data_IF_190253768601
#
_entry.id   IF_190253768601
#
_cell.length_a   1.000
_cell.length_b   1.000
_cell.length_c   1.000
_cell.angle_alpha   90.00
_cell.angle_beta   90.00
_cell.angle_gamma   90.00
#
_symmetry.space_group_name_H-M   'P 1'
#
loop_
_entity.id
_entity.type
_entity.pdbx_description
1 polymer ?
#
# COMPACT_ATOMS: atom_id res chain seq x y z
N UNK A 1 8.68 -1.71 0.74
CA UNK A 1 7.43 -1.42 -0.51
C UNK A 1 8.12 -1.80 -2.12
N UNK A 2 7.77 -2.43 -2.41
CA UNK A 2 8.50 -3.31 -3.63
C UNK A 2 8.05 -4.43 -4.13
N UNK A 3 8.49 -5.24 -4.93
CA UNK A 3 8.70 -6.53 -5.85
C UNK A 3 9.78 -6.41 -6.30
N UNK A 4 10.82 -7.42 -5.41
CA UNK A 4 12.21 -7.65 -5.87
C UNK A 4 12.50 -7.88 -7.23
N UNK A 5 11.67 -9.13 -7.91
CA UNK A 5 11.74 -9.41 -9.03
C UNK A 5 11.57 -8.55 -9.65
N UNK A 6 11.56 -7.08 -10.27
CA UNK A 6 11.07 -6.22 -10.66
C UNK A 6 11.91 -4.91 -10.76
N UNK A 7 13.10 -4.77 -9.93
CA UNK A 7 13.62 -3.66 -9.47
C UNK A 7 15.56 -3.73 -10.04
N UNK A 8 16.01 -2.32 -10.43
CA UNK A 8 17.06 -2.52 -11.44
C UNK A 8 17.93 -1.78 -10.40
N UNK A 9 19.47 -2.42 -10.59
CA UNK A 9 20.31 -1.41 -10.50
C UNK A 9 20.83 -0.12 -11.27
N UNK A 10 20.50 1.63 -10.77
CA UNK A 10 20.97 2.07 -11.58
C UNK A 10 22.25 3.54 -10.91
N UNK A 11 22.82 3.74 -11.75
CA UNK A 11 23.85 4.51 -11.84
C UNK A 11 23.68 6.17 -11.11
N UNK A 12 23.69 7.11 -10.38
CA UNK A 12 22.63 8.09 -10.65
C UNK A 12 23.63 9.31 -11.76
N UNK A 13 25.03 9.35 -11.46
CA UNK A 13 25.46 9.96 -12.70
C UNK A 13 25.66 9.62 -13.97
N UNK A 14 24.56 8.36 -14.41
CA UNK A 14 24.65 7.95 -15.43
C UNK A 14 26.19 7.19 -16.24
N UNK A 15 26.92 7.24 -14.79
CA UNK A 15 28.64 6.48 -15.65
C UNK A 15 28.06 5.38 -14.72
N UNK A 16 28.18 4.15 -15.62
CA UNK A 16 28.46 2.73 -14.99
C UNK A 16 29.72 2.39 -14.65
N UNK A 17 30.91 2.81 -14.91
CA UNK A 17 31.78 3.00 -14.80
C UNK A 17 32.28 2.88 -13.07
N UNK A 18 31.15 4.07 -12.33
CA UNK A 18 31.50 4.33 -11.78
C UNK A 18 30.27 3.85 -10.17
N UNK A 19 31.38 2.58 -9.42
CA UNK A 19 30.54 1.52 -8.73
C UNK A 19 30.49 1.77 -7.51
N UNK A 20 30.87 2.99 -6.86
CA UNK A 20 30.49 3.29 -5.85
C UNK A 20 29.38 3.05 -5.06
N UNK A 21 28.86 3.05 -3.80
CA UNK A 21 27.84 2.54 -2.94
C UNK A 21 27.00 4.09 -3.11
N UNK A 22 27.53 5.08 -3.11
CA UNK A 22 26.79 6.08 -2.80
C UNK A 22 26.58 6.49 -4.10
N UNK A 23 26.89 5.81 -5.24
CA UNK A 23 26.21 6.12 -6.86
C UNK A 23 25.22 5.44 -7.05
N UNK A 24 25.26 4.42 -6.50
CA UNK A 24 23.93 3.19 -6.94
C UNK A 24 22.85 3.63 -6.08
N UNK A 25 21.31 3.32 -7.14
CA UNK A 25 20.44 3.91 -6.46
C UNK A 25 19.25 2.15 -7.10
N UNK A 26 18.57 2.10 -6.14
CA UNK A 26 17.39 0.65 -6.66
C UNK A 26 16.18 1.58 -7.24
N UNK A 27 15.77 1.20 -8.81
CA UNK A 27 14.89 1.83 -9.13
C UNK A 27 13.96 0.95 -9.74
N UNK A 28 12.59 0.80 -9.85
CA UNK A 28 11.58 -0.12 -10.87
C UNK A 28 12.24 0.14 -12.27
N UNK A 29 11.95 -0.45 -13.61
CA UNK A 29 11.77 -0.78 -14.79
C UNK A 29 11.80 1.28 -15.37
N UNK A 30 10.46 1.64 -14.85
CA UNK A 30 9.96 2.87 -15.32
C UNK A 30 10.34 3.75 -14.56
N UNK A 31 11.09 4.09 -13.39
CA UNK A 31 11.86 4.90 -13.17
C UNK A 31 13.48 4.89 -13.27
N UNK A 32 13.92 3.77 -13.78
CA UNK A 32 15.17 4.05 -14.24
C UNK A 32 15.14 4.70 -15.15
N UNK A 33 14.45 4.25 -16.51
CA UNK A 33 14.09 4.32 -17.49
C UNK A 33 13.77 5.83 -18.03
N UNK A 34 12.75 6.85 -17.01
CA UNK A 34 12.45 8.33 -16.85
C UNK A 34 13.73 8.84 -15.98
N UNK A 35 14.78 8.19 -15.45
CA UNK A 35 16.36 8.74 -15.29
C UNK A 35 17.19 9.05 -16.12
N UNK A 36 17.25 7.63 -16.90
CA UNK A 36 18.33 7.80 -18.31
C UNK A 36 17.81 8.78 -19.62
N UNK A 37 16.44 8.87 -19.36
CA UNK A 37 15.76 10.53 -20.39
C UNK A 37 15.92 11.88 -19.19
N UNK A 38 16.56 12.08 -18.69
CA UNK A 38 16.47 13.27 -17.53
C UNK A 38 15.01 13.82 -17.53
N UNK A 39 13.76 12.90 -17.42
CA UNK A 39 12.60 13.32 -16.84
C UNK A 39 12.89 13.06 -15.29
N UNK A 40 13.44 12.45 -14.70
CA UNK A 40 14.01 12.49 -13.10
C UNK A 40 15.04 12.64 -13.22
N UNK A 41 15.54 14.09 -12.79
CA UNK A 41 16.80 14.27 -12.18
C UNK A 41 17.42 13.60 -11.27
N UNK A 42 19.09 13.83 -11.46
CA UNK A 42 19.57 12.88 -10.11
C UNK A 42 19.67 13.88 -9.06
N UNK A 43 19.30 15.01 -9.02
CA UNK A 43 18.74 15.55 -7.31
C UNK A 43 17.59 14.89 -7.30
N UNK A 44 16.65 14.92 -7.80
CA UNK A 44 15.43 14.16 -7.72
C UNK A 44 15.34 12.45 -7.02
N UNK A 45 15.94 11.60 -7.43
CA UNK A 45 16.89 10.26 -6.90
C UNK A 45 17.50 10.60 -6.22
N UNK A 46 18.40 11.76 -5.44
CA UNK A 46 19.37 11.66 -4.08
C UNK A 46 18.04 11.89 -3.14
N UNK A 47 16.97 12.72 -3.84
CA UNK A 47 16.40 13.58 -2.57
C UNK A 47 15.04 12.39 -2.04
N UNK A 48 14.91 11.27 -2.90
CA UNK A 48 14.52 10.19 -2.82
C UNK A 48 14.34 8.95 -2.37
N UNK A 49 16.18 9.10 -2.46
CA UNK A 49 16.62 7.71 -1.80
C UNK A 49 17.24 8.38 -0.60
N UNK A 50 17.19 9.54 -0.16
CA UNK A 50 17.57 9.92 0.90
C UNK A 50 16.97 10.35 2.21
N UNK A 51 15.91 11.39 1.73
CA UNK A 51 14.95 11.18 2.84
C UNK A 51 14.48 10.03 3.44
N UNK A 52 13.69 10.31 4.74
CA UNK A 52 13.19 9.60 5.44
C UNK A 52 11.82 9.36 4.97
N UNK A 53 11.55 7.90 5.05
CA UNK A 53 10.69 6.87 4.51
C UNK A 53 9.19 7.57 5.73
N UNK A 54 8.55 8.03 5.65
CA UNK A 54 8.04 7.97 6.49
C UNK A 54 6.36 7.90 5.87
N UNK A 55 5.60 6.26 6.16
CA UNK A 55 4.11 6.06 5.39
C UNK A 55 3.46 6.92 6.17
N UNK A 56 2.45 7.65 5.72
CA UNK A 56 1.18 8.73 6.58
C UNK A 56 0.22 7.84 5.78
N UNK A 57 -0.30 6.23 6.54
CA UNK A 57 -1.39 5.13 6.33
C UNK A 57 -2.76 6.01 5.61
N UNK A 58 -3.57 7.14 6.73
CA UNK A 58 -4.38 7.88 6.34
C UNK A 58 -4.24 8.42 5.06
N UNK A 59 -3.73 8.68 4.23
CA UNK A 59 -3.25 9.18 3.26
C UNK A 59 -3.14 7.91 1.64
N UNK A 60 -2.86 6.94 2.34
CA UNK A 60 -2.58 5.72 1.41
C UNK A 60 -3.50 5.10 1.68
N UNK A 61 -4.55 4.63 2.54
CA UNK A 61 -5.64 3.95 2.70
C UNK A 61 -6.99 4.98 1.99
N UNK A 62 -6.84 5.91 2.21
CA UNK A 62 -8.01 7.28 1.78
C UNK A 62 -9.44 6.78 2.95
N UNK A 63 -10.42 6.60 2.08
CA UNK A 63 -11.66 6.35 3.02
C UNK A 63 -11.96 4.79 3.32
N UNK A 64 -10.74 3.57 2.97
CA UNK A 64 -11.09 2.46 3.20
C UNK A 64 -10.94 1.61 4.82
N UNK A 65 -10.41 2.54 5.33
CA UNK A 65 -10.34 2.34 7.23
C UNK A 65 -12.46 2.50 7.40
N UNK A 66 -12.55 3.72 6.98
CA UNK A 66 -13.99 4.06 7.45
C UNK A 66 -15.13 3.56 6.92
N UNK A 67 -14.60 2.81 5.52
CA UNK A 67 -15.74 2.14 4.87
C UNK A 67 -15.41 0.83 5.44
N UNK A 68 -14.30 0.00 6.19
CA UNK A 68 -14.28 -1.21 6.86
C UNK A 68 -15.27 -1.38 8.18
N UNK A 69 -15.02 -0.64 8.18
CA UNK A 69 -15.47 0.43 9.86
C UNK A 69 -16.77 -0.22 10.02
N UNK A 70 -17.10 0.83 8.75
CA UNK A 70 -18.75 0.60 8.36
C UNK A 70 -19.18 -0.87 8.10
N UNK A 71 -18.81 -1.66 7.40
CA UNK A 71 -18.77 -2.76 7.00
C UNK A 71 -19.20 -3.78 8.28
N UNK A 72 -18.06 -3.79 9.31
CA UNK A 72 -18.02 -4.30 10.41
C UNK A 72 -19.34 -3.99 11.17
N UNK A 73 -19.40 -2.78 11.41
CA UNK A 73 -20.75 -2.26 12.25
C UNK A 73 -22.01 -2.97 11.57
N UNK A 74 -22.36 -2.94 10.08
CA UNK A 74 -23.35 -3.44 9.43
C UNK A 74 -23.44 -4.66 10.12
N UNK A 75 -22.61 -5.73 9.34
CA UNK A 75 -22.50 -7.18 9.74
C UNK A 75 -22.54 -7.28 10.99
N UNK A 76 -22.23 -6.97 11.89
CA UNK A 76 -22.63 -7.64 13.81
C UNK A 76 -23.79 -6.94 13.44
N UNK A 77 -24.43 -5.79 13.46
CA UNK A 77 -26.03 -5.27 13.57
C UNK A 77 -27.05 -6.78 12.76
N UNK A 78 -26.78 -7.40 11.20
CA UNK A 78 -27.08 -8.09 11.04
C UNK A 78 -27.39 -9.42 11.68
N UNK A 79 -25.76 -9.93 11.87
CA UNK A 79 -25.49 -11.24 12.50
C UNK A 79 -26.91 -11.16 13.75
N UNK A 80 -26.77 -9.80 14.46
CA UNK A 80 -27.70 -9.96 16.22
C UNK A 80 -28.84 -10.29 15.70
N UNK A 81 -29.48 -9.28 14.36
CA UNK A 81 -30.58 -9.70 14.04
C UNK A 81 -31.42 -11.20 13.65
N UNK A 82 -30.69 -11.58 13.03
CA UNK A 82 -30.78 -13.45 12.74
C UNK A 82 -30.56 -13.99 13.73
N UNK A 83 -29.54 -13.94 14.67
CA UNK A 83 -30.04 -14.63 16.08
C UNK A 83 -31.23 -14.34 16.37
N UNK A 84 -31.39 -13.17 16.57
CA UNK A 84 -32.73 -12.84 17.40
C UNK A 84 -33.93 -13.33 16.78
N UNK A 85 -34.49 -13.69 15.45
CA UNK A 85 -35.45 -13.98 14.50
C UNK A 85 -35.41 -15.36 14.37
N UNK A 86 -34.21 -16.50 14.77
CA UNK A 86 -33.88 -17.70 14.88
C UNK A 86 -34.57 -18.23 16.72
N UNK A 87 -33.72 -17.17 17.67
CA UNK A 87 -34.44 -17.26 19.14
C UNK A 87 -35.97 -17.78 19.03
N UNK A 88 -36.40 -15.97 18.35
CA UNK A 88 -37.84 -16.48 18.48
C UNK A 88 -38.94 -17.18 17.73
N UNK A 89 -38.55 -17.75 16.85
CA UNK A 89 -38.55 -19.19 15.80
C UNK A 89 -39.06 -20.04 16.93
N UNK A 90 -37.73 -20.37 17.33
CA UNK A 90 -37.37 -21.41 18.37
C UNK A 90 -38.51 -21.27 19.29
N UNK A 91 -38.89 -20.61 20.21
CA UNK A 91 -39.84 -19.88 21.11
C UNK A 91 -40.98 -20.47 20.76
N UNK A 92 -41.84 -19.72 19.65
CA UNK A 92 -43.16 -19.97 19.14
C UNK A 92 -43.53 -20.83 18.67
N UNK A 93 -42.37 -22.04 18.14
CA UNK A 93 -42.28 -23.71 17.92
C UNK A 93 -43.06 -24.93 19.37
N UNK A 94 -42.12 -23.65 20.64
CA UNK A 94 -42.17 -24.64 21.75
C UNK A 94 -43.71 -24.06 22.53
N UNK A 95 -44.60 -23.29 22.15
CA UNK A 95 -45.79 -22.97 22.55
C UNK A 95 -46.81 -23.50 21.57
N UNK A 96 -46.66 -24.17 20.68
CA UNK A 96 -47.68 -24.85 19.59
C UNK A 96 -47.82 -26.14 19.81
#
# INVERSE_FOLDING_TARGET
FGVPAVLEVAHIDGNRENNAVENLVILCPNCHKMHDIDLISTETIRQMRDRPKTVQWSKRMKDAGKKAALARKRSTAAKKAVATRRANQKKQGMTS
#
